data_IF_352490043902
#
_entry.id   IF_352490043902
#
_cell.length_a   1.000
_cell.length_b   1.000
_cell.length_c   1.000
_cell.angle_alpha   90.00
_cell.angle_beta   90.00
_cell.angle_gamma   90.00
#
_symmetry.space_group_name_H-M   'P 1'
#
loop_
_entity.id
_entity.type
_entity.pdbx_description
1 polymer ?
#
# COMPACT_ATOMS: atom_id res chain seq x y z
N UNK A 1 -23.40 18.62 -4.71
CA UNK A 1 -24.26 18.10 -2.69
C UNK A 1 -22.91 17.61 -2.34
N UNK A 2 -22.20 18.04 -1.45
CA UNK A 2 -21.06 17.69 -0.20
C UNK A 2 -21.40 18.90 0.55
N UNK A 3 -20.93 18.79 1.60
CA UNK A 3 -20.65 17.40 2.66
C UNK A 3 -20.86 16.71 4.17
N UNK A 4 -20.37 15.10 3.83
CA UNK A 4 -20.66 15.00 4.95
C UNK A 4 -19.36 14.53 5.61
N UNK A 5 -18.42 15.29 5.15
CA UNK A 5 -17.17 15.01 5.49
C UNK A 5 -16.86 16.06 6.99
N UNK A 6 -17.94 16.77 7.33
CA UNK A 6 -17.91 17.83 9.18
C UNK A 6 -17.85 16.45 9.93
N UNK A 7 -18.95 15.36 9.57
CA UNK A 7 -19.57 15.33 10.81
C UNK A 7 -18.37 13.94 11.53
N UNK A 8 -17.09 13.84 11.08
CA UNK A 8 -16.46 12.75 11.39
C UNK A 8 -15.14 13.29 12.61
N UNK A 9 -14.93 14.73 12.10
CA UNK A 9 -14.33 15.74 13.05
C UNK A 9 -14.95 15.99 14.20
N UNK A 10 -16.17 16.05 14.29
CA UNK A 10 -16.77 16.49 15.85
C UNK A 10 -17.08 15.96 16.94
N UNK A 11 -16.30 14.12 16.77
CA UNK A 11 -16.70 13.38 17.64
C UNK A 11 -15.05 12.94 18.16
N UNK A 12 -14.52 14.11 18.28
CA UNK A 12 -13.14 14.08 19.19
C UNK A 12 -13.56 14.88 19.95
N UNK A 13 -14.33 15.66 20.19
CA UNK A 13 -14.59 16.68 21.78
C UNK A 13 -15.65 16.90 22.13
N UNK A 14 -15.85 15.82 23.10
CA UNK A 14 -16.88 16.08 24.27
C UNK A 14 -16.55 15.14 25.49
N UNK A 15 -15.78 15.94 26.40
CA UNK A 15 -16.09 16.44 27.56
C UNK A 15 -15.18 14.73 28.89
N UNK A 16 -14.70 15.42 29.34
CA UNK A 16 -14.12 15.08 31.13
C UNK A 16 -13.02 15.07 31.20
N UNK A 17 -12.48 16.11 32.13
CA UNK A 17 -12.64 16.65 33.70
C UNK A 17 -11.53 16.31 35.11
N UNK A 18 -10.98 17.34 34.98
CA UNK A 18 -11.08 17.63 36.47
C UNK A 18 -10.05 16.58 36.75
N UNK A 19 -8.82 16.82 37.85
CA UNK A 19 -8.13 16.65 38.90
C UNK A 19 -7.16 17.34 39.15
N UNK A 20 -7.16 18.41 39.90
CA UNK A 20 -6.16 18.90 41.36
C UNK A 20 -4.69 19.03 40.69
N UNK A 21 -4.33 19.80 40.91
CA UNK A 21 -3.54 20.83 41.57
C UNK A 21 -1.56 19.86 42.05
N UNK A 22 -0.93 20.60 41.49
CA UNK A 22 0.80 19.90 42.36
C UNK A 22 1.31 21.65 42.48
N UNK A 23 2.30 22.04 43.27
CA UNK A 23 2.86 23.04 43.30
C UNK A 23 4.47 22.80 42.87
N UNK A 24 4.80 24.07 42.51
CA UNK A 24 6.18 23.91 41.73
C UNK A 24 6.19 25.86 41.35
N UNK A 25 7.16 26.31 42.43
CA UNK A 25 8.57 26.80 42.59
C UNK A 25 8.82 27.90 41.24
N UNK A 26 8.98 28.82 41.55
CA UNK A 26 9.77 30.04 41.60
C UNK A 26 10.99 29.39 40.72
N UNK A 27 11.26 29.97 39.21
CA UNK A 27 12.73 29.42 38.95
C UNK A 27 13.05 31.39 38.41
N UNK A 28 14.11 32.30 38.44
CA UNK A 28 14.39 33.15 37.99
C UNK A 28 14.34 33.60 36.59
N UNK A 29 13.76 34.55 36.51
CA UNK A 29 14.09 36.01 35.37
C UNK A 29 15.20 36.46 35.17
N UNK A 30 16.63 36.58 35.25
CA UNK A 30 17.42 37.35 35.26
C UNK A 30 18.52 37.03 34.17
N UNK A 31 18.44 38.78 33.36
CA UNK A 31 19.87 39.06 32.70
C UNK A 31 20.04 38.64 31.34
N UNK A 32 19.72 38.83 30.29
CA UNK A 32 20.70 40.15 29.90
C UNK A 32 21.62 40.01 28.85
N UNK A 33 21.99 40.62 27.51
CA UNK A 33 23.40 40.90 27.37
C UNK A 33 24.65 40.67 26.87
N UNK A 34 24.88 40.15 25.75
CA UNK A 34 26.32 39.86 25.34
C UNK A 34 26.71 40.02 24.17
N UNK A 35 26.94 41.21 23.59
CA UNK A 35 27.39 41.91 22.10
C UNK A 35 28.75 40.87 21.65
N UNK A 36 28.71 40.61 20.78
CA UNK A 36 30.27 40.81 19.77
C UNK A 36 31.27 39.66 19.45
N UNK A 37 31.03 39.25 18.12
CA UNK A 37 32.52 39.20 17.44
C UNK A 37 32.34 39.30 16.09
N UNK A 38 32.79 40.04 15.01
CA UNK A 38 32.96 39.62 14.07
C UNK A 38 34.23 38.73 13.11
N UNK A 39 34.00 38.10 12.13
CA UNK A 39 35.00 37.12 11.02
C UNK A 39 35.90 36.95 11.47
N UNK A 40 36.69 35.75 10.41
CA UNK A 40 36.79 35.76 8.94
C UNK A 40 37.10 34.36 8.84
N UNK A 41 37.19 34.11 7.38
CA UNK A 41 37.57 33.35 6.53
C UNK A 41 37.35 31.84 5.98
N UNK A 42 36.78 31.65 4.58
CA UNK A 42 37.11 31.50 3.59
C UNK A 42 37.90 29.95 3.77
N UNK A 43 37.13 28.51 3.10
CA UNK A 43 37.54 27.90 2.71
C UNK A 43 36.73 26.89 1.68
N UNK A 44 37.82 27.06 0.77
CA UNK A 44 37.72 26.31 -0.68
C UNK A 44 37.38 24.59 0.06
N UNK A 45 35.90 24.77 -0.32
CA UNK A 45 35.58 23.00 -0.30
C UNK A 45 35.41 22.50 -2.20
N UNK A 46 36.41 22.12 -2.42
CA UNK A 46 36.30 21.20 -4.00
C UNK A 46 35.24 20.54 -4.03
N UNK A 47 34.67 20.66 -4.61
CA UNK A 47 33.43 19.72 -5.16
C UNK A 47 34.30 18.33 -5.47
N UNK A 48 34.64 17.53 -4.33
CA UNK A 48 34.91 15.92 -4.28
C UNK A 48 33.76 15.49 -5.37
N UNK A 49 34.31 15.02 -6.62
CA UNK A 49 34.03 14.50 -7.57
C UNK A 49 33.81 12.81 -6.84
N UNK A 50 32.83 12.15 -6.79
CA UNK A 50 32.02 10.84 -6.69
C UNK A 50 31.79 10.41 -7.75
N UNK A 51 33.21 10.30 -8.61
CA UNK A 51 33.25 9.17 -10.10
C UNK A 51 33.28 7.74 -9.52
N UNK A 52 32.76 7.13 -8.78
CA UNK A 52 32.67 6.16 -8.45
C UNK A 52 32.36 5.46 -9.72
N UNK A 53 33.24 4.53 -10.21
CA UNK A 53 33.06 3.34 -11.47
C UNK A 53 31.79 2.53 -11.21
N UNK A 54 30.61 3.06 -11.79
CA UNK A 54 30.10 1.97 -11.81
C UNK A 54 30.18 1.20 -13.30
N UNK A 55 31.43 0.33 -13.60
CA UNK A 55 31.43 -0.19 -14.94
C UNK A 55 31.80 -1.70 -14.79
N UNK A 56 31.39 -2.30 -13.72
CA UNK A 56 31.76 -3.40 -13.43
C UNK A 56 30.98 -4.41 -13.36
N UNK A 57 29.34 -4.12 -13.40
CA UNK A 57 28.37 -5.09 -12.95
C UNK A 57 27.65 -5.73 -14.28
N UNK A 58 27.80 -4.96 -15.41
CA UNK A 58 26.91 -5.03 -16.64
C UNK A 58 27.47 -6.22 -17.28
N UNK A 59 28.72 -6.56 -17.26
CA UNK A 59 29.41 -7.56 -18.00
C UNK A 59 29.39 -9.05 -17.00
N UNK A 60 29.09 -9.07 -15.92
CA UNK A 60 28.58 -10.44 -15.63
C UNK A 60 27.30 -10.59 -15.57
N UNK A 61 26.21 -9.83 -15.62
CA UNK A 61 25.15 -10.78 -16.00
C UNK A 61 25.49 -11.57 -17.46
N UNK A 62 25.69 -11.25 -18.38
CA UNK A 62 26.03 -11.24 -19.51
C UNK A 62 26.65 -12.88 -19.90
N UNK A 63 26.92 -13.27 -18.82
CA UNK A 63 27.38 -14.92 -18.73
C UNK A 63 26.71 -15.72 -17.67
N UNK A 64 25.41 -15.11 -16.97
CA UNK A 64 24.59 -15.79 -16.49
C UNK A 64 23.23 -16.41 -17.63
N UNK A 65 23.43 -17.85 -17.46
CA UNK A 65 22.21 -18.44 -18.67
C UNK A 65 20.94 -18.21 -19.04
N UNK A 66 20.54 -17.29 -17.43
CA UNK A 66 19.26 -16.74 -17.73
C UNK A 66 19.25 -15.35 -18.63
N UNK A 67 20.34 -14.71 -18.87
CA UNK A 67 20.31 -13.92 -20.26
C UNK A 67 20.37 -13.82 -21.49
N UNK A 68 20.39 -15.55 -21.87
CA UNK A 68 20.46 -15.95 -22.96
C UNK A 68 19.25 -16.44 -23.48
N UNK A 69 18.21 -16.17 -22.71
CA UNK A 69 16.90 -17.19 -22.55
C UNK A 69 16.13 -15.79 -23.49
N UNK A 70 15.16 -16.07 -24.61
CA UNK A 70 14.73 -15.18 -25.47
C UNK A 70 13.80 -14.38 -24.91
N UNK A 71 12.87 -13.36 -25.24
CA UNK A 71 12.16 -12.34 -23.97
C UNK A 71 10.69 -13.00 -23.60
N UNK A 72 10.15 -14.29 -24.46
CA UNK A 72 9.30 -14.90 -24.98
C UNK A 72 9.06 -15.93 -23.31
N UNK A 73 10.11 -16.56 -23.45
CA UNK A 73 10.49 -17.58 -22.04
C UNK A 73 10.33 -16.74 -20.60
N UNK A 74 11.25 -15.80 -20.83
CA UNK A 74 11.22 -14.23 -19.84
C UNK A 74 9.97 -14.04 -19.28
N UNK A 75 9.46 -13.81 -20.19
CA UNK A 75 8.00 -13.37 -20.03
C UNK A 75 6.77 -14.51 -19.58
N UNK A 76 7.25 -15.44 -20.10
CA UNK A 76 6.81 -16.82 -19.01
C UNK A 76 7.25 -17.26 -18.03
N UNK A 77 8.11 -17.08 -17.54
CA UNK A 77 8.83 -17.21 -16.04
C UNK A 77 8.58 -16.00 -15.33
N UNK A 78 8.12 -15.00 -15.60
CA UNK A 78 7.63 -13.66 -14.90
C UNK A 78 6.11 -13.95 -14.71
N UNK A 79 5.40 -14.61 -15.14
CA UNK A 79 3.61 -14.39 -15.26
C UNK A 79 3.57 -15.45 -14.30
N UNK A 80 4.80 -16.94 -14.66
CA UNK A 80 4.13 -17.59 -13.23
C UNK A 80 4.81 -17.24 -12.52
N UNK A 81 6.02 -16.68 -12.18
CA UNK A 81 6.06 -16.35 -10.55
C UNK A 81 5.24 -15.22 -9.98
N UNK A 82 4.38 -14.18 -11.18
CA UNK A 82 3.17 -13.61 -10.09
C UNK A 82 2.26 -14.23 -10.20
N UNK A 83 1.60 -15.58 -10.45
CA UNK A 83 0.63 -16.49 -10.27
C UNK A 83 1.04 -17.14 -9.42
N UNK A 84 2.04 -17.36 -8.70
CA UNK A 84 2.68 -18.59 -8.00
C UNK A 84 2.29 -17.83 -6.55
N UNK A 85 1.93 -16.95 -6.16
CA UNK A 85 2.17 -15.82 -5.05
C UNK A 85 2.43 -16.92 -3.48
N UNK A 86 3.17 -16.77 -2.85
CA UNK A 86 3.09 -17.29 -1.43
C UNK A 86 2.55 -16.48 -0.75
N UNK A 87 1.19 -16.92 0.11
CA UNK A 87 0.38 -15.86 0.77
C UNK A 87 0.93 -15.36 2.70
N UNK A 88 2.78 -14.59 1.94
CA UNK A 88 3.26 -13.76 2.82
C UNK A 88 3.66 -12.83 2.79
N UNK A 89 3.31 -11.53 3.38
CA UNK A 89 3.25 -10.37 2.87
C UNK A 89 4.54 -9.49 2.64
N UNK A 90 5.01 -10.34 1.43
CA UNK A 90 6.84 -9.82 1.12
C UNK A 90 6.33 -8.95 0.05
N UNK A 91 8.02 -8.13 -0.42
CA UNK A 91 7.84 -7.05 -1.30
C UNK A 91 6.84 -7.80 -2.89
N UNK A 92 6.08 -7.12 -3.08
CA UNK A 92 5.53 -7.88 -4.56
C UNK A 92 6.32 -8.43 -5.57
N UNK A 93 5.74 -10.15 -6.47
CA UNK A 93 6.95 -10.10 -7.29
C UNK A 93 7.34 -9.25 -8.70
N UNK A 94 6.23 -8.67 -8.91
CA UNK A 94 6.72 -7.95 -9.71
C UNK A 94 7.01 -6.46 -10.12
N UNK A 95 7.37 -6.20 -8.41
CA UNK A 95 8.04 -5.12 -7.67
C UNK A 95 9.66 -5.31 -7.77
N UNK A 96 9.81 -6.76 -7.23
CA UNK A 96 11.06 -7.46 -7.00
C UNK A 96 12.11 -8.05 -8.80
N UNK A 97 11.02 -8.68 -9.41
CA UNK A 97 11.35 -8.74 -11.29
C UNK A 97 11.64 -7.80 -11.20
N UNK A 98 11.16 -6.27 -11.51
CA UNK A 98 11.44 -5.02 -12.11
C UNK A 98 12.68 -4.28 -11.52
N UNK A 99 13.13 -5.05 -10.49
CA UNK A 99 14.57 -4.39 -9.83
C UNK A 99 15.85 -5.35 -10.37
N UNK A 100 15.43 -6.62 -10.50
CA UNK A 100 16.67 -7.21 -11.25
C UNK A 100 17.78 -6.90 -12.58
N UNK A 101 17.24 -6.25 -13.69
CA UNK A 101 17.40 -5.79 -14.86
C UNK A 101 16.95 -4.96 -15.68
N UNK A 102 17.78 -4.50 -16.09
CA UNK A 102 16.62 -3.48 -17.21
C UNK A 102 15.78 -4.07 -18.09
N UNK A 103 16.58 -4.83 -18.50
CA UNK A 103 15.46 -6.00 -19.37
C UNK A 103 14.56 -6.56 -18.87
N UNK A 104 14.49 -7.01 -17.47
CA UNK A 104 14.17 -7.82 -17.09
C UNK A 104 12.34 -6.20 -16.36
N UNK A 105 12.96 -5.23 -16.31
CA UNK A 105 12.09 -4.23 -16.18
C UNK A 105 11.23 -3.68 -17.38
N UNK A 106 11.99 -3.73 -18.58
CA UNK A 106 11.08 -3.22 -19.46
C UNK A 106 10.08 -5.01 -19.92
N UNK A 107 10.71 -5.88 -19.39
CA UNK A 107 9.43 -6.87 -19.69
C UNK A 107 8.72 -6.65 -18.71
N UNK A 108 8.64 -6.90 -17.86
CA UNK A 108 7.47 -6.67 -16.64
C UNK A 108 6.94 -5.40 -17.04
N UNK A 109 7.28 -4.25 -17.02
CA UNK A 109 6.56 -2.95 -17.63
C UNK A 109 5.87 -3.07 -18.88
N UNK A 110 5.85 -3.51 -19.65
CA UNK A 110 5.17 -3.89 -21.00
C UNK A 110 4.23 -5.11 -20.74
N UNK A 111 4.06 -5.51 -19.79
CA UNK A 111 3.26 -6.89 -20.00
C UNK A 111 2.06 -6.35 -18.26
N UNK A 112 0.88 -5.80 -18.95
CA UNK A 112 -0.11 -4.80 -18.09
C UNK A 112 -0.31 -6.09 -17.43
N UNK A 113 -1.05 -7.19 -17.71
CA UNK A 113 -1.45 -8.65 -16.58
C UNK A 113 -0.93 -8.92 -15.39
N UNK A 114 0.45 -8.68 -14.99
CA UNK A 114 1.45 -8.36 -14.15
C UNK A 114 1.14 -7.46 -13.03
N UNK A 115 0.23 -6.71 -13.32
CA UNK A 115 0.06 -5.50 -12.46
C UNK A 115 -2.16 -5.54 -12.22
N UNK A 116 -1.84 -6.54 -12.41
CA UNK A 116 -3.87 -6.53 -12.05
C UNK A 116 -4.01 -7.17 -10.65
N UNK A 117 -3.13 -7.75 -10.19
CA UNK A 117 -3.39 -7.89 -8.47
C UNK A 117 -2.93 -6.85 -7.94
N UNK A 118 -3.79 -6.32 -7.20
CA UNK A 118 -3.39 -5.26 -6.50
C UNK A 118 -4.06 -5.53 -4.72
N UNK A 119 -2.95 -5.45 -4.11
CA UNK A 119 -2.88 -5.61 -2.45
C UNK A 119 -3.21 -4.33 -2.01
N UNK A 120 -4.06 -3.84 -0.90
CA UNK A 120 -4.05 -2.46 -0.43
C UNK A 120 -3.61 -3.28 1.17
N UNK A 121 -2.34 -2.53 1.68
CA UNK A 121 -2.28 -3.60 2.85
C UNK A 121 -1.52 -2.12 3.71
N UNK A 122 -1.28 -2.11 4.97
CA UNK A 122 -0.58 -0.93 5.92
C UNK A 122 0.52 -0.46 4.99
N UNK A 123 1.26 -1.62 4.94
CA UNK A 123 2.81 -0.98 4.91
C UNK A 123 2.62 -0.95 3.60
N UNK A 124 2.32 -0.81 2.09
CA UNK A 124 1.91 -0.37 1.07
C UNK A 124 2.35 1.20 0.77
N UNK A 125 2.68 1.44 -0.38
CA UNK A 125 3.29 2.81 -0.46
C UNK A 125 2.29 3.72 -1.28
N UNK A 126 1.53 4.41 -0.86
CA UNK A 126 0.48 4.72 -1.83
C UNK A 126 0.81 5.13 -3.51
N UNK A 127 1.81 5.54 -3.92
CA UNK A 127 2.26 5.78 -4.97
C UNK A 127 2.71 4.51 -5.51
N UNK A 128 3.09 3.16 -5.08
CA UNK A 128 3.24 1.90 -5.61
C UNK A 128 1.66 1.42 -5.99
N UNK A 129 0.71 1.83 -5.07
CA UNK A 129 -0.62 1.11 -5.78
C UNK A 129 -0.93 1.79 -6.85
N UNK A 130 -0.74 3.34 -7.19
CA UNK A 130 -1.22 4.35 -8.50
C UNK A 130 -0.05 3.88 -9.34
N UNK A 131 1.14 3.21 -9.48
CA UNK A 131 2.11 2.58 -10.72
C UNK A 131 1.02 1.27 -10.42
N UNK A 132 0.82 0.83 -10.09
CA UNK A 132 0.36 -1.14 -10.42
C UNK A 132 -1.41 -0.48 -11.50
N UNK A 133 -2.02 0.88 -10.96
CA UNK A 133 -3.59 0.80 -11.24
C UNK A 133 -2.85 1.33 -12.65
N UNK A 134 -1.59 2.15 -12.86
CA UNK A 134 -1.48 2.98 -14.25
C UNK A 134 -0.89 1.62 -15.52
N UNK A 135 -0.02 1.05 -14.67
CA UNK A 135 0.71 0.15 -15.55
C UNK A 135 -0.49 -1.47 -15.84
N UNK A 136 -0.96 -1.84 -15.20
CA UNK A 136 -2.55 -2.80 -15.88
C UNK A 136 -3.40 -2.21 -16.83
N UNK A 137 -2.93 -0.50 -17.27
CA UNK A 137 -3.43 -0.26 -18.57
C UNK A 137 -4.99 -0.46 -18.56
N UNK A 138 -6.10 -1.15 -19.23
CA UNK A 138 -7.08 -1.08 -19.41
C UNK A 138 -7.62 -2.39 -18.87
N UNK A 139 -7.04 -3.14 -17.95
CA UNK A 139 -7.17 -4.89 -18.14
C UNK A 139 -8.22 -4.62 -16.69
N UNK A 140 -8.71 -5.99 -16.49
CA UNK A 140 -9.53 -5.53 -15.07
C UNK A 140 -8.60 -6.04 -14.16
N UNK A 141 -8.69 -5.67 -12.69
CA UNK A 141 -8.13 -5.74 -11.29
C UNK A 141 -8.39 -6.57 -10.70
N UNK A 142 -7.81 -7.36 -10.00
CA UNK A 142 -8.34 -8.08 -8.33
C UNK A 142 -7.74 -7.07 -7.82
N UNK A 143 -8.31 -6.80 -6.80
CA UNK A 143 -8.62 -6.12 -5.58
C UNK A 143 -8.44 -6.86 -4.13
N UNK A 144 -7.38 -6.74 -3.41
CA UNK A 144 -7.14 -7.62 -2.25
C UNK A 144 -7.12 -6.73 -1.07
N UNK A 145 -7.73 -6.43 -0.11
CA UNK A 145 -7.56 -5.68 1.28
C UNK A 145 -7.21 -6.66 2.60
N UNK A 146 -6.10 -6.07 2.91
CA UNK A 146 -5.18 -7.18 4.14
C UNK A 146 -5.72 -6.12 5.15
N UNK A 147 -5.39 -7.59 6.33
CA UNK A 147 -5.66 -7.25 7.80
C UNK A 147 -5.19 -5.54 7.49
N UNK A 148 -6.11 -4.59 8.68
CA UNK A 148 -5.52 -3.84 8.87
C UNK A 148 -5.40 -3.87 10.41
N UNK A 149 -4.09 -3.24 10.98
CA UNK A 149 -3.91 -2.95 12.45
C UNK A 149 -4.66 -2.22 12.91
N UNK A 150 -5.29 -2.68 14.35
CA UNK A 150 -6.66 -1.83 15.13
C UNK A 150 -5.53 -1.02 15.64
N UNK A 151 -5.89 0.18 15.65
CA UNK A 151 -5.39 1.79 16.09
C UNK A 151 -4.86 1.80 17.27
N UNK A 152 -5.30 0.76 18.06
CA UNK A 152 -4.37 0.68 19.56
C UNK A 152 -2.85 0.21 19.22
N UNK A 153 -1.87 0.04 17.86
CA UNK A 153 -0.89 -0.63 18.08
C UNK A 153 0.26 0.24 17.42
N UNK A 154 0.00 1.82 17.76
CA UNK A 154 0.63 2.65 18.04
C UNK A 154 2.00 2.92 16.20
N UNK A 155 1.86 2.38 15.28
CA UNK A 155 1.84 2.53 14.06
C UNK A 155 0.89 3.43 13.76
N UNK A 156 1.71 4.33 12.85
CA UNK A 156 0.82 5.16 12.04
C UNK A 156 1.10 4.46 10.49
N UNK A 157 0.28 3.80 10.01
CA UNK A 157 0.53 3.09 8.53
C UNK A 157 -0.21 4.00 7.95
N UNK A 158 0.41 4.31 6.39
CA UNK A 158 -0.95 5.10 5.85
C UNK A 158 -1.98 5.32 6.33
N UNK A 159 -2.65 5.71 5.73
CA UNK A 159 -4.27 6.35 6.08
C UNK A 159 -5.15 5.18 4.60
N UNK A 160 -5.68 4.27 5.23
CA UNK A 160 -6.33 3.10 4.79
C UNK A 160 -7.40 3.86 3.95
N UNK A 161 -7.98 5.37 4.31
CA UNK A 161 -9.02 5.70 3.31
C UNK A 161 -8.10 6.30 2.09
N UNK A 162 -6.47 6.96 2.27
CA UNK A 162 -5.89 7.40 1.41
C UNK A 162 -5.39 6.08 0.21
N UNK A 163 -5.37 5.21 0.61
CA UNK A 163 -5.01 3.22 -0.21
C UNK A 163 -6.18 3.40 -0.98
N UNK A 164 -6.94 3.30 0.30
CA UNK A 164 -8.92 3.05 -0.61
C UNK A 164 -9.39 4.21 -1.45
N UNK A 165 -8.95 5.51 -1.39
CA UNK A 165 -9.52 6.31 -2.44
C UNK A 165 -9.09 6.84 -3.96
N UNK A 166 -7.65 5.83 -3.48
CA UNK A 166 -6.79 5.77 -4.73
C UNK A 166 -7.35 4.36 -5.92
N UNK A 167 -7.57 3.23 -4.98
CA UNK A 167 -7.81 2.05 -6.21
C UNK A 167 -9.66 2.54 -6.03
N UNK A 168 -10.34 3.46 -5.43
CA UNK A 168 -11.85 3.27 -5.70
C UNK A 168 -11.76 4.14 -7.29
N UNK A 169 -10.75 5.04 -7.65
CA UNK A 169 -11.17 5.74 -9.27
C UNK A 169 -10.54 4.45 -10.34
N UNK A 170 -10.35 3.27 -9.73
CA UNK A 170 -10.42 2.37 -10.42
C UNK A 170 -11.54 0.79 -11.01
N UNK A 171 -12.46 1.72 -9.45
CA UNK A 171 -13.32 0.88 -9.19
C UNK A 171 -14.21 0.18 -10.36
N UNK A 172 -14.44 0.97 -11.41
CA UNK A 172 -15.04 0.32 -13.41
C UNK A 172 -14.79 -0.57 -13.40
N UNK A 173 -13.29 -1.23 -12.81
CA UNK A 173 -12.34 -2.14 -13.91
C UNK A 173 -12.09 -2.98 -13.06
N UNK A 174 -12.46 -3.09 -11.65
CA UNK A 174 -12.38 -4.27 -10.64
C UNK A 174 -13.53 -5.56 -10.99
N UNK A 175 -12.60 -6.59 -11.44
CA UNK A 175 -13.41 -7.82 -11.80
C UNK A 175 -13.17 -8.57 -10.39
N UNK A 176 -12.24 -8.92 -9.27
CA UNK A 176 -12.60 -9.23 -8.16
C UNK A 176 -12.23 -8.45 -6.59
N UNK A 177 -12.79 -8.89 -5.53
CA UNK A 177 -12.81 -7.91 -4.56
C UNK A 177 -12.59 -8.90 -3.40
N UNK A 178 -11.21 -9.17 -2.92
CA UNK A 178 -11.14 -10.01 -1.35
C UNK A 178 -10.75 -9.11 0.00
N UNK A 179 -11.68 -9.57 0.58
CA UNK A 179 -11.46 -9.05 2.00
C UNK A 179 -10.65 -9.79 3.28
N UNK A 180 -9.09 -9.45 3.24
CA UNK A 180 -8.83 -10.75 4.06
C UNK A 180 -8.83 -9.63 5.68
N UNK A 181 -9.74 -10.38 6.37
CA UNK A 181 -9.72 -9.56 8.00
C UNK A 181 -11.16 -10.05 8.92
N UNK A 182 -10.63 -10.56 9.77
CA UNK A 182 -11.48 -10.91 10.79
C UNK A 182 -13.06 -9.86 10.33
N UNK A 183 -14.06 -11.40 10.47
CA UNK A 183 -15.50 -10.84 10.69
C UNK A 183 -15.84 -9.85 11.64
N UNK A 184 -14.48 -9.46 12.57
CA UNK A 184 -15.60 -8.77 13.46
C UNK A 184 -14.45 -7.09 13.62
N UNK A 185 -13.52 -7.00 12.75
CA UNK A 185 -12.96 -5.88 12.22
C UNK A 185 -13.53 -4.80 11.79
N UNK A 186 -13.51 -3.62 12.35
CA UNK A 186 -14.70 -2.17 12.08
C UNK A 186 -14.43 -1.90 10.45
N UNK A 187 -13.40 -2.32 10.37
CA UNK A 187 -12.97 -1.89 8.70
C UNK A 187 -13.54 -2.66 7.65
N UNK A 188 -13.98 -3.78 8.07
CA UNK A 188 -15.13 -4.92 7.33
C UNK A 188 -16.40 -3.57 6.87
N UNK A 189 -17.17 -3.60 8.12
CA UNK A 189 -18.31 -3.02 8.37
C UNK A 189 -18.05 -1.31 7.46
N UNK A 190 -17.31 -0.50 7.69
CA UNK A 190 -16.91 0.65 7.10
C UNK A 190 -17.00 0.32 5.57
N UNK A 191 -16.24 -0.63 5.32
CA UNK A 191 -15.28 -0.73 3.43
C UNK A 191 -17.35 -0.76 2.98
N UNK A 192 -18.01 -1.92 3.73
CA UNK A 192 -19.26 -2.04 3.00
C UNK A 192 -20.21 -1.01 3.38
N UNK A 193 -20.43 -0.33 4.23
CA UNK A 193 -20.84 1.14 4.43
C UNK A 193 -20.13 1.93 3.67
N UNK A 194 -19.15 2.20 3.28
CA UNK A 194 -18.60 2.94 2.09
C UNK A 194 -19.46 2.99 0.43
N UNK A 195 -19.12 1.65 0.56
CA UNK A 195 -19.33 1.11 -1.08
C UNK A 195 -21.42 1.33 -0.98
N UNK A 196 -22.24 1.20 -0.10
CA UNK A 196 -23.05 1.42 -0.11
C UNK A 196 -23.91 2.83 -0.11
N UNK A 197 -22.88 3.81 0.69
CA UNK A 197 -23.16 4.91 0.39
C UNK A 197 -22.81 5.91 -0.47
N UNK A 198 -21.58 5.45 -0.60
CA UNK A 198 -21.51 6.34 -2.31
C UNK A 198 -21.78 5.66 -3.48
N UNK A 199 -23.04 5.04 -3.92
CA UNK A 199 -23.36 4.67 -4.76
C UNK A 199 -22.28 4.00 -5.82
N UNK A 200 -21.37 3.18 -5.23
CA UNK A 200 -20.07 3.06 -6.22
C UNK A 200 -20.54 2.10 -6.88
N UNK A 201 -20.66 2.38 -7.99
CA UNK A 201 -20.86 1.49 -9.59
C UNK A 201 -19.67 0.27 -9.81
N UNK A 202 -20.01 -0.70 -9.64
CA UNK A 202 -19.04 -1.96 -9.60
C UNK A 202 -19.40 -2.68 -10.89
N UNK A 203 -19.50 -2.18 -12.13
CA UNK A 203 -20.32 -2.63 -13.47
C UNK A 203 -19.49 -4.01 -13.80
N UNK A 204 -17.69 -4.08 -13.42
CA UNK A 204 -17.03 -5.47 -13.94
C UNK A 204 -16.82 -5.98 -13.26
N UNK A 205 -17.68 -6.49 -11.81
CA UNK A 205 -17.25 -6.82 -10.44
C UNK A 205 -18.31 -8.28 -10.26
N UNK A 206 -17.17 -8.99 -10.51
CA UNK A 206 -17.76 -10.60 -10.60
C UNK A 206 -17.45 -11.62 -9.48
N UNK A 207 -16.65 -11.01 -8.30
CA UNK A 207 -16.38 -11.80 -7.33
C UNK A 207 -16.20 -11.22 -6.17
N UNK A 208 -16.89 -11.00 -4.92
CA UNK A 208 -16.40 -11.15 -3.60
C UNK A 208 -16.28 -11.78 -2.76
N UNK A 209 -15.16 -11.75 -2.29
CA UNK A 209 -14.07 -12.99 -1.36
C UNK A 209 -13.83 -12.03 0.12
N UNK A 210 -14.66 -13.13 0.97
CA UNK A 210 -13.89 -12.67 2.54
C UNK A 210 -13.34 -13.93 3.06
N UNK A 211 -12.55 -13.42 3.77
CA UNK A 211 -11.46 -14.25 4.67
C UNK A 211 -11.47 -14.13 5.79
N UNK A 212 -11.70 -14.49 6.49
CA UNK A 212 -12.07 -14.20 8.22
C UNK A 212 -10.68 -15.09 8.92
N UNK A 213 -10.03 -14.35 9.66
CA UNK A 213 -8.94 -14.79 10.73
C UNK A 213 -8.78 -16.02 11.71
N UNK A 214 -10.65 -16.48 11.83
CA UNK A 214 -10.64 -17.89 12.93
C UNK A 214 -11.55 -18.61 12.50
N UNK A 215 -11.36 -19.31 11.84
CA UNK A 215 -12.12 -20.53 11.38
C UNK A 215 -11.85 -21.62 10.93
N UNK A 216 -11.58 -22.92 12.21
CA UNK A 216 -12.19 -24.26 11.82
C UNK A 216 -13.33 -24.37 10.94
N UNK A 217 -13.09 -25.16 9.83
CA UNK A 217 -14.32 -25.32 9.22
C UNK A 217 -15.20 -26.06 9.46
N UNK A 218 -15.77 -25.58 10.74
CA UNK A 218 -17.18 -26.05 10.85
C UNK A 218 -18.32 -25.67 9.52
N UNK A 219 -19.16 -26.63 8.88
CA UNK A 219 -19.92 -26.65 7.81
C UNK A 219 -21.10 -25.68 8.28
N UNK A 220 -21.28 -24.40 7.92
CA UNK A 220 -22.00 -23.40 7.83
C UNK A 220 -23.16 -24.11 7.39
N UNK A 221 -24.04 -24.78 7.83
CA UNK A 221 -25.83 -24.80 7.56
C UNK A 221 -26.06 -23.62 7.84
N UNK A 222 -26.78 -23.02 6.24
CA UNK A 222 -27.70 -22.24 6.23
C UNK A 222 -27.34 -20.25 7.14
N UNK A 223 -26.71 -19.59 6.64
CA UNK A 223 -27.09 -18.15 6.85
C UNK A 223 -27.05 -17.41 5.25
N UNK A 224 -27.68 -16.57 5.03
CA UNK A 224 -28.29 -16.02 3.83
C UNK A 224 -27.00 -14.75 3.61
N UNK A 225 -26.54 -15.10 2.70
CA UNK A 225 -25.62 -14.34 1.69
C UNK A 225 -25.42 -15.19 0.61
N UNK A 226 -26.35 -15.14 -0.70
CA UNK A 226 -25.73 -15.88 -1.77
C UNK A 226 -24.59 -14.97 -2.31
N UNK A 227 -23.61 -15.68 -1.85
CA UNK A 227 -22.12 -14.99 -2.72
C UNK A 227 -22.04 -16.73 -3.77
N UNK A 228 -22.45 -16.37 -5.02
CA UNK A 228 -21.92 -17.56 -5.86
C UNK A 228 -20.81 -18.14 -5.94
N UNK A 229 -20.11 -19.27 -5.56
CA UNK A 229 -18.65 -19.86 -5.60
C UNK A 229 -18.46 -19.63 -7.34
N UNK A 230 -17.27 -18.83 -7.12
CA UNK A 230 -16.52 -18.44 -8.48
C UNK A 230 -15.80 -19.46 -9.07
N UNK A 231 -16.35 -20.40 -9.83
CA UNK A 231 -16.09 -21.40 -10.41
C UNK A 231 -14.55 -21.32 -10.95
N UNK A 232 -13.72 -22.42 -10.72
CA UNK A 232 -12.11 -22.33 -11.24
C UNK A 232 -11.61 -21.94 -13.09
#
# INVERSE_FOLDING_TARGET
MVPLMEQVANLSLADTGRTSGTTLKDMDLSAQEGQGCQQPAEGIQAPLARSCSRKGGEHQNELAPLFRLPDEILVEIIKHGAETKIDGGGDSFEKTVSHVSTRWRTIAISNPSLWTRISVCPEEIPSFLLTRIHRSADILIDVNICPWPTPSAGAAPHSFLDQLSIILRSANRWRSLTLRSGLVDPMFSFVLLYFAGYGTYLPSLECVRLYGSEMQVRPWSRALFFIEPCTP
#
